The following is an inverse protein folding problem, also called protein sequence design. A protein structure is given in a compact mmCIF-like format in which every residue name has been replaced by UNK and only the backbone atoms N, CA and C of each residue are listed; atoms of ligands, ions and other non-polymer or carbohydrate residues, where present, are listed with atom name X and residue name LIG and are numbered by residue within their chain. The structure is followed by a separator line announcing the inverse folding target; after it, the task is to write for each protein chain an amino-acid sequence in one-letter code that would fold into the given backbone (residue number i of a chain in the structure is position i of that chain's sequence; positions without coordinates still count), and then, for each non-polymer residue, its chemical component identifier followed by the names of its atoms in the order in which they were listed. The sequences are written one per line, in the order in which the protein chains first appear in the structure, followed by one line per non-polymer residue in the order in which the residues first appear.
data_IF_962070357286
#
_entry.id   IF_962070357286
#
_cell.length_a   1.000
_cell.length_b   1.000
_cell.length_c   1.000
_cell.angle_alpha   90.00
_cell.angle_beta   90.00
_cell.angle_gamma   90.00
#
_symmetry.space_group_name_H-M   'P 1'
#
loop_
_entity.id
_entity.type
_entity.pdbx_description
1 polymer ?
#
# COMPACT_ATOMS: atom_id res chain seq x y z
N UNK A 1 -39.46 -24.44 13.51
CA UNK A 1 -38.21 -23.05 13.73
C UNK A 1 -36.96 -23.39 12.78
N UNK A 2 -36.88 -22.60 11.79
CA UNK A 2 -35.55 -22.09 10.65
C UNK A 2 -34.80 -21.07 11.06
N UNK A 3 -33.68 -21.66 11.65
CA UNK A 3 -32.56 -20.71 12.33
C UNK A 3 -31.89 -19.93 11.02
N UNK A 4 -32.41 -18.83 10.88
CA UNK A 4 -31.81 -17.96 9.61
C UNK A 4 -30.35 -17.88 9.76
N UNK A 5 -29.57 -18.37 8.92
CA UNK A 5 -28.38 -18.17 9.01
C UNK A 5 -27.94 -16.14 8.30
N UNK A 6 -27.12 -15.96 9.54
CA UNK A 6 -27.30 -14.39 9.13
C UNK A 6 -25.87 -14.37 7.93
N UNK A 7 -26.20 -13.77 6.39
CA UNK A 7 -24.93 -14.11 5.66
C UNK A 7 -24.62 -12.48 6.15
N UNK A 8 -23.42 -12.35 6.57
CA UNK A 8 -22.92 -11.26 6.65
C UNK A 8 -21.23 -12.49 5.97
N UNK A 9 -20.96 -11.38 4.90
CA UNK A 9 -19.90 -11.87 4.36
C UNK A 9 -18.65 -11.24 5.16
N UNK A 10 -17.83 -11.60 6.02
CA UNK A 10 -16.83 -11.28 5.88
C UNK A 10 -16.06 -12.23 5.43
N UNK A 11 -15.30 -11.71 4.36
CA UNK A 11 -14.40 -11.84 3.00
C UNK A 11 -12.97 -11.30 4.22
N UNK A 12 -12.29 -12.30 4.73
CA UNK A 12 -11.13 -11.90 5.80
C UNK A 12 -9.99 -11.42 4.86
N UNK A 13 -9.56 -10.31 4.75
CA UNK A 13 -8.03 -9.90 4.28
C UNK A 13 -7.17 -11.03 5.09
N UNK A 14 -6.55 -11.93 4.23
CA UNK A 14 -5.67 -13.11 4.72
C UNK A 14 -5.16 -12.87 6.36
N UNK A 15 -5.66 -13.01 7.40
CA UNK A 15 -4.87 -12.93 8.49
C UNK A 15 -5.34 -11.29 9.45
N UNK A 16 -6.25 -10.80 8.89
CA UNK A 16 -7.21 -9.93 9.38
C UNK A 16 -8.48 -9.89 9.79
N UNK A 17 -9.22 -9.39 11.12
CA UNK A 17 -9.87 -9.06 11.66
C UNK A 17 -10.70 -8.59 11.89
N UNK A 18 -12.09 -7.30 11.67
CA UNK A 18 -12.38 -6.70 11.79
C UNK A 18 -13.74 -7.04 13.08
N UNK A 19 -13.30 -5.54 14.07
CA UNK A 19 -13.65 -5.43 15.29
C UNK A 19 -15.12 -4.49 15.37
N UNK A 20 -15.93 -4.87 15.40
CA UNK A 20 -17.35 -4.69 15.65
C UNK A 20 -17.54 -2.92 16.36
N UNK A 21 -18.01 -2.18 15.49
CA UNK A 21 -18.70 -0.97 16.37
C UNK A 21 -18.98 -1.06 17.19
N UNK A 22 -18.97 0.05 18.66
CA UNK A 22 -19.38 -0.04 19.51
C UNK A 22 -20.51 0.70 19.67
N UNK A 23 -21.87 -0.42 20.07
CA UNK A 23 -23.12 0.17 20.13
C UNK A 23 -24.07 1.22 20.24
N UNK A 24 -22.74 2.58 20.77
CA UNK A 24 -23.35 3.63 20.85
C UNK A 24 -23.43 4.56 19.96
N UNK A 25 -22.97 4.30 18.50
CA UNK A 25 -22.79 4.83 17.53
C UNK A 25 -23.27 4.99 16.13
N UNK A 26 -24.44 3.86 16.63
CA UNK A 26 -25.40 3.34 15.04
C UNK A 26 -26.13 3.58 14.45
N UNK A 27 -26.14 5.36 14.34
CA UNK A 27 -26.62 6.06 13.85
C UNK A 27 -26.50 6.76 11.85
N UNK A 28 -25.41 5.91 11.05
CA UNK A 28 -25.53 5.30 9.92
C UNK A 28 -25.44 4.80 9.01
N UNK A 29 -26.00 5.13 7.52
CA UNK A 29 -26.74 4.25 6.44
C UNK A 29 -25.23 4.50 5.36
N UNK A 30 -23.83 4.53 5.84
CA UNK A 30 -23.10 4.25 5.09
C UNK A 30 -22.36 2.80 5.84
N UNK A 31 -22.01 1.76 4.59
CA UNK A 31 -20.72 0.30 5.06
C UNK A 31 -19.83 0.76 5.98
N UNK A 32 -19.89 1.44 7.62
CA UNK A 32 -19.33 1.65 8.38
C UNK A 32 -18.37 0.49 9.30
N UNK A 33 -18.28 -0.58 8.25
CA UNK A 33 -17.60 -1.82 8.27
C UNK A 33 -16.00 -1.87 9.00
N UNK A 34 -15.46 -0.50 9.12
CA UNK A 34 -14.35 -0.62 9.66
C UNK A 34 -14.12 0.28 11.16
N UNK A 35 -15.27 0.50 11.59
CA UNK A 35 -14.77 1.94 12.32
C UNK A 35 -14.59 1.19 13.88
N UNK A 36 -14.83 0.42 14.28
CA UNK A 36 -14.46 -0.75 15.21
C UNK A 36 -13.17 -1.25 15.39
N UNK A 37 -12.04 -0.84 14.35
CA UNK A 37 -10.79 -1.18 13.92
C UNK A 37 -10.70 -2.54 13.12
N UNK A 38 -9.34 -2.77 13.22
CA UNK A 38 -9.12 -4.05 12.39
C UNK A 38 -7.66 -4.52 13.33
N UNK A 39 -7.87 -5.78 13.70
CA UNK A 39 -6.30 -6.49 14.29
C UNK A 39 -5.97 -7.31 12.94
N UNK A 40 -5.07 -7.29 12.57
CA UNK A 40 -4.03 -8.04 11.42
C UNK A 40 -2.61 -9.11 11.97
N UNK A 41 -2.63 -9.99 11.89
CA UNK A 41 -1.19 -11.30 12.59
C UNK A 41 -0.83 -11.33 11.56
N UNK A 42 0.79 -10.88 10.96
CA UNK A 42 1.66 -10.85 10.23
C UNK A 42 2.77 -11.57 10.93
N UNK A 43 3.63 -12.67 10.45
CA UNK A 43 4.59 -13.45 10.59
C UNK A 43 5.64 -12.42 9.65
N UNK A 44 6.67 -11.64 9.75
CA UNK A 44 7.56 -10.77 9.83
C UNK A 44 8.85 -11.20 9.27
N UNK A 45 9.11 -12.29 9.61
CA UNK A 45 10.01 -13.52 9.34
C UNK A 45 9.87 -14.26 10.45
N UNK A 46 10.42 -15.89 9.70
CA UNK A 46 10.45 -17.05 10.32
C UNK A 46 10.79 -16.94 11.55
N UNK A 47 11.73 -16.41 11.91
CA UNK A 47 12.62 -16.49 13.03
C UNK A 47 12.42 -15.12 14.39
N UNK A 48 11.34 -14.79 13.84
CA UNK A 48 10.20 -13.53 15.08
C UNK A 48 9.60 -14.19 15.36
N UNK A 49 8.96 -13.48 16.49
CA UNK A 49 7.00 -13.79 16.58
C UNK A 49 6.41 -13.12 15.90
N UNK A 50 5.11 -13.74 15.77
CA UNK A 50 3.96 -12.76 15.04
C UNK A 50 3.61 -11.52 15.77
N UNK A 51 3.56 -10.17 14.54
CA UNK A 51 3.29 -9.78 15.23
C UNK A 51 1.67 -9.03 14.94
N UNK A 52 1.26 -8.34 16.16
CA UNK A 52 -0.14 -8.46 16.37
C UNK A 52 -0.32 -6.65 15.74
N UNK A 53 -1.21 -6.26 14.86
CA UNK A 53 -1.55 -4.73 14.49
C UNK A 53 -2.72 -4.53 14.41
N UNK A 54 -3.03 -3.46 15.23
CA UNK A 54 -4.44 -2.58 15.61
C UNK A 54 -4.75 -1.55 15.14
N UNK A 55 -5.01 -1.42 13.91
CA UNK A 55 -5.56 -0.55 13.04
C UNK A 55 -6.99 0.39 14.06
N UNK A 56 -6.77 1.02 14.59
CA UNK A 56 -6.95 2.23 15.35
C UNK A 56 -8.61 2.80 14.59
N UNK A 57 -9.88 2.30 14.37
CA UNK A 57 -10.85 3.13 13.60
C UNK A 57 -11.01 4.60 14.05
N UNK A 58 -11.27 5.54 13.25
CA UNK A 58 -10.99 6.84 13.71
C UNK A 58 -12.42 6.99 14.70
N UNK A 59 -12.71 8.74 14.87
CA UNK A 59 -12.98 8.79 15.26
C UNK A 59 -14.74 9.29 14.09
N UNK A 60 -14.05 9.67 13.06
CA UNK A 60 -14.71 10.23 12.53
C UNK A 60 -16.12 8.96 11.65
N UNK A 61 -16.75 9.27 10.72
CA UNK A 61 -18.03 9.26 10.56
C UNK A 61 -17.33 8.07 9.08
N UNK A 62 -16.26 8.07 8.65
CA UNK A 62 -15.54 7.21 7.64
C UNK A 62 -15.16 6.20 7.97
N UNK A 63 -15.16 5.54 7.07
CA UNK A 63 -14.10 4.01 7.17
C UNK A 63 -12.68 4.50 7.35
N UNK A 64 -11.77 5.29 7.77
CA UNK A 64 -10.55 5.40 8.27
C UNK A 64 -9.98 5.13 9.75
N UNK A 65 -8.89 4.93 9.61
CA UNK A 65 -8.06 4.57 10.37
C UNK A 65 -7.44 5.68 10.99
N UNK A 66 -6.99 5.93 12.31
CA UNK A 66 -6.22 7.01 13.27
C UNK A 66 -4.76 6.93 13.55
N UNK A 67 -4.46 5.67 13.88
CA UNK A 67 -3.17 4.71 14.06
C UNK A 67 -2.97 3.37 13.55
N UNK A 68 -1.59 2.88 13.96
CA UNK A 68 -1.23 1.33 14.01
C UNK A 68 -0.88 0.98 15.28
N UNK A 69 -1.32 0.80 16.62
CA UNK A 69 -0.89 -0.24 17.35
C UNK A 69 -0.09 -1.62 17.21
N UNK A 70 1.34 -1.61 17.63
CA UNK A 70 1.88 -2.86 17.48
C UNK A 70 2.28 -3.32 18.28
N UNK A 71 2.08 -4.71 18.55
CA UNK A 71 2.84 -5.91 19.67
C UNK A 71 3.45 -6.88 19.05
N UNK A 72 3.84 -7.66 19.90
CA UNK A 72 3.79 -9.25 19.76
C UNK A 72 2.34 -9.89 19.89
N UNK A 73 2.34 -10.59 19.39
CA UNK A 73 0.89 -11.63 19.21
C UNK A 73 0.37 -11.92 20.94
N UNK A 74 1.37 -12.36 21.54
CA UNK A 74 1.04 -13.44 22.85
C UNK A 74 1.52 -11.76 24.22
N UNK A 75 1.45 -10.82 23.83
CA UNK A 75 1.98 -9.98 24.58
C UNK A 75 1.28 -8.82 24.41
N UNK A 76 0.74 -7.80 25.89
CA UNK A 76 -0.24 -7.30 25.72
C UNK A 76 0.76 -5.41 25.77
N UNK A 77 2.26 -5.77 25.51
CA UNK A 77 2.93 -4.96 25.87
C UNK A 77 2.82 -3.91 24.85
N UNK A 78 2.43 -2.87 24.42
CA UNK A 78 2.46 -1.98 22.95
C UNK A 78 4.34 -1.89 22.84
N UNK A 79 4.29 -2.62 21.41
CA UNK A 79 6.15 -2.05 21.13
C UNK A 79 5.98 -0.52 20.01
N UNK A 80 4.91 -0.39 19.32
CA UNK A 80 5.44 1.13 18.46
C UNK A 80 3.74 1.33 18.35
N UNK A 81 3.69 2.58 17.71
CA UNK A 81 2.56 3.41 17.19
C UNK A 81 2.96 4.22 16.31
N UNK A 82 2.24 3.88 15.02
CA UNK A 82 2.54 4.46 13.92
C UNK A 82 0.88 5.67 14.23
N UNK A 83 1.27 6.73 13.64
CA UNK A 83 0.28 8.05 13.49
C UNK A 83 0.14 8.06 12.03
N UNK A 84 -1.46 7.98 11.67
CA UNK A 84 -2.11 8.12 10.09
C UNK A 84 -2.26 9.55 10.16
N UNK A 85 -1.77 9.97 9.19
CA UNK A 85 -1.89 11.64 9.15
C UNK A 85 -3.31 11.71 8.16
N UNK A 86 -3.79 10.98 7.02
CA UNK A 86 -4.48 11.61 6.53
C UNK A 86 -4.75 9.97 5.31
N UNK A 87 -6.16 9.30 5.60
CA UNK A 87 -6.72 8.29 4.74
C UNK A 87 -7.94 9.16 3.96
N UNK A 88 -7.96 8.45 2.53
CA UNK A 88 -9.27 8.67 2.00
C UNK A 88 -9.99 7.66 2.64
N UNK A 89 -11.40 7.50 2.79
CA UNK A 89 -12.28 6.52 2.86
C UNK A 89 -12.31 5.32 2.45
N UNK A 90 -12.06 4.27 2.59
CA UNK A 90 -11.94 2.68 2.71
C UNK A 90 -12.95 2.15 1.81
N UNK A 91 -13.06 1.73 0.61
CA UNK A 91 -14.16 1.08 -0.09
C UNK A 91 -14.21 -0.36 0.34
N UNK A 92 -15.21 -1.19 0.24
CA UNK A 92 -15.74 -2.33 0.62
C UNK A 92 -14.46 -3.19 -0.25
N UNK A 93 -13.88 -4.15 -0.22
CA UNK A 93 -13.31 -5.25 -0.69
C UNK A 93 -11.98 -4.86 -1.06
N UNK A 94 -11.53 -3.91 -0.54
CA UNK A 94 -9.80 -2.68 -1.08
C UNK A 94 -8.90 -3.65 0.26
N UNK A 95 -7.99 -4.44 -0.62
CA UNK A 95 -6.61 -4.65 0.49
C UNK A 95 -6.20 -3.75 0.71
N UNK A 96 -6.31 -3.31 1.96
CA UNK A 96 -6.08 -1.87 2.54
C UNK A 96 -4.86 -2.03 3.64
N UNK A 97 -4.49 -2.83 4.11
CA UNK A 97 -3.24 -3.36 4.66
C UNK A 97 -2.21 -5.06 4.60
N UNK A 98 -1.63 -4.58 3.87
CA UNK A 98 -0.58 -5.59 3.43
C UNK A 98 1.04 -6.04 4.04
N UNK A 99 1.59 -7.02 4.75
CA UNK A 99 2.71 -7.17 4.93
C UNK A 99 3.06 -8.28 3.72
N UNK A 100 4.40 -7.49 3.60
CA UNK A 100 5.16 -7.77 1.78
C UNK A 100 6.40 -7.52 1.85
N UNK A 101 7.40 -8.20 1.50
CA UNK A 101 9.17 -8.04 1.87
C UNK A 101 9.44 -6.98 0.37
N UNK A 102 8.94 -5.56 0.83
CA UNK A 102 9.07 -4.18 -0.42
C UNK A 102 10.67 -3.71 -0.76
N UNK A 103 11.83 -4.42 0.17
CA UNK A 103 12.70 -3.77 0.33
C UNK A 103 14.13 -5.20 -0.21
N UNK A 104 13.59 -6.24 -0.16
CA UNK A 104 14.03 -7.19 -0.48
C UNK A 104 15.20 -7.68 0.29
N UNK A 105 15.23 -8.12 1.73
CA UNK A 105 15.91 -7.98 2.59
C UNK A 105 15.93 -9.37 3.46
N UNK A 106 14.53 -9.76 2.95
CA UNK A 106 14.14 -11.05 3.11
C UNK A 106 12.88 -10.57 4.46
N UNK A 107 12.72 -9.82 4.87
CA UNK A 107 11.83 -9.42 6.18
C UNK A 107 10.87 -8.90 5.79
N UNK A 108 9.35 -9.29 5.84
CA UNK A 108 7.98 -8.51 5.53
C UNK A 108 8.49 -6.84 5.95
N UNK A 109 7.65 -6.14 5.22
CA UNK A 109 7.11 -4.82 5.38
C UNK A 109 5.71 -4.49 5.71
N UNK A 110 5.68 -3.41 5.80
CA UNK A 110 3.61 -3.18 5.84
C UNK A 110 3.67 -1.97 4.89
N UNK A 111 2.36 -1.81 4.10
CA UNK A 111 1.98 -0.80 3.69
C UNK A 111 0.53 -0.55 3.83
N UNK A 112 -0.28 0.72 4.39
CA UNK A 112 -1.51 1.11 4.27
C UNK A 112 -1.71 2.07 3.31
N UNK A 113 -3.23 1.52 2.51
CA UNK A 113 -3.70 2.38 1.78
C UNK A 113 -3.79 3.99 1.60
N UNK A 114 -3.48 4.60 1.45
CA UNK A 114 -3.72 6.30 1.54
C UNK A 114 -5.07 7.16 1.28
N UNK A 115 -4.76 6.70 -0.29
CA UNK A 115 -6.05 7.19 -1.32
C UNK A 115 -6.20 6.27 -2.30
N UNK A 116 -7.45 6.49 -2.96
CA UNK A 116 -7.80 5.46 -4.45
C UNK A 116 -8.31 6.67 -5.47
N UNK A 117 -7.36 6.64 -6.34
CA UNK A 117 -7.96 8.05 -7.27
C UNK A 117 -8.88 7.28 -8.72
N UNK A 118 -9.98 8.48 -9.39
CA UNK A 118 -10.00 7.96 -10.27
C UNK A 118 -9.87 6.90 -11.57
N UNK A 119 -8.62 7.46 -11.72
CA UNK A 119 -7.61 6.61 -13.00
C UNK A 119 -7.70 5.47 -12.54
N UNK A 120 -7.67 4.63 -11.34
CA UNK A 120 -7.31 3.77 -10.75
C UNK A 120 -5.76 3.85 -9.90
N UNK A 121 -5.45 5.22 -9.57
CA UNK A 121 -4.24 5.28 -9.50
C UNK A 121 -4.25 5.25 -7.78
N UNK A 122 -3.17 4.27 -7.01
CA UNK A 122 -3.28 4.09 -5.86
C UNK A 122 -2.27 4.77 -5.20
N UNK A 123 -2.28 5.32 -3.73
CA UNK A 123 -1.06 5.74 -2.67
C UNK A 123 -1.19 5.19 -1.41
N UNK A 124 0.17 4.86 -0.74
CA UNK A 124 0.30 4.12 -0.08
C UNK A 124 1.33 5.02 0.95
N UNK A 125 0.91 4.45 2.38
CA UNK A 125 2.30 4.91 3.39
C UNK A 125 2.74 3.63 3.70
N UNK A 126 3.80 3.25 3.45
CA UNK A 126 5.09 2.45 3.53
C UNK A 126 6.27 2.52 4.83
N UNK A 127 6.15 1.49 5.50
CA UNK A 127 7.33 1.40 6.60
C UNK A 127 8.24 -0.20 6.57
N UNK A 128 9.26 0.21 6.77
CA UNK A 128 10.50 -1.23 6.40
C UNK A 128 10.81 -1.24 7.70
N UNK A 129 10.49 -2.86 7.84
CA UNK A 129 10.66 -3.12 9.19
C UNK A 129 12.43 -3.14 9.32
N UNK A 130 12.86 -2.57 10.48
CA UNK A 130 14.62 -2.29 10.83
C UNK A 130 14.60 -3.47 11.77
N UNK A 131 15.15 -4.72 11.60
CA UNK A 131 15.65 -5.94 12.60
C UNK A 131 16.65 -5.49 14.04
N UNK A 132 17.56 -4.53 12.99
CA UNK A 132 17.74 -4.07 14.34
C UNK A 132 17.55 -3.37 15.36
N UNK A 133 16.23 -2.63 15.24
CA UNK A 133 15.75 -2.01 16.39
C UNK A 133 14.40 -2.56 16.60
N UNK A 134 14.11 -3.79 15.50
CA UNK A 134 12.93 -4.48 16.04
C UNK A 134 11.65 -3.34 15.51
N UNK A 135 11.57 -2.18 14.74
CA UNK A 135 10.78 -1.13 14.21
C UNK A 135 10.56 -0.67 13.20
N UNK A 136 9.30 -0.65 12.73
CA UNK A 136 8.70 0.18 11.39
C UNK A 136 8.59 1.57 11.31
N UNK A 137 9.52 1.29 10.03
CA UNK A 137 10.15 2.67 9.89
C UNK A 137 9.80 3.23 8.63
N UNK A 138 8.75 4.54 8.48
CA UNK A 138 8.34 4.83 7.35
C UNK A 138 9.76 5.14 6.43
N UNK A 139 9.32 4.43 5.20
CA UNK A 139 10.62 5.28 3.83
C UNK A 139 9.35 6.01 2.80
N UNK A 140 9.94 7.21 2.93
CA UNK A 140 8.99 8.50 2.26
C UNK A 140 8.93 8.34 1.17
N UNK A 141 10.24 7.87 0.80
CA UNK A 141 10.76 7.66 -1.06
C UNK A 141 9.68 6.93 -1.58
N UNK A 142 9.36 5.56 -0.98
CA UNK A 142 8.27 4.08 -1.38
C UNK A 142 7.50 5.11 -1.34
N UNK A 143 7.21 5.51 -0.24
CA UNK A 143 5.51 6.15 -0.10
C UNK A 143 5.19 7.23 -1.09
N UNK A 144 5.93 7.90 -1.92
CA UNK A 144 5.82 8.60 -2.89
C UNK A 144 5.29 8.26 -4.42
N UNK A 145 5.63 6.40 -4.23
CA UNK A 145 5.59 5.93 -5.70
C UNK A 145 4.02 5.58 -5.53
N UNK A 146 3.15 5.96 -6.40
CA UNK A 146 1.80 5.39 -6.93
C UNK A 146 1.50 4.20 -7.70
N UNK A 147 1.09 3.44 -7.00
CA UNK A 147 0.33 2.01 -7.31
C UNK A 147 1.83 1.63 -7.66
N UNK A 148 2.59 1.55 -6.30
CA UNK A 148 3.82 0.44 -6.17
C UNK A 148 3.51 -0.92 -6.26
N UNK A 149 4.45 -2.08 -7.02
CA UNK A 149 4.29 -3.09 -6.98
C UNK A 149 5.87 -3.48 -6.95
N UNK A 150 5.81 -4.94 -5.83
CA UNK A 150 7.27 -5.39 -5.59
C UNK A 150 7.67 -6.48 -6.22
N UNK A 151 8.28 -6.80 -6.74
CA UNK A 151 8.94 -8.08 -7.44
C UNK A 151 10.17 -8.89 -6.91
N UNK A 152 9.95 -9.78 -6.03
CA UNK A 152 10.82 -10.63 -4.83
C UNK A 152 12.12 -11.07 -6.13
N UNK A 153 11.52 -11.65 -7.46
CA UNK A 153 12.65 -12.81 -8.16
C UNK A 153 13.28 -11.85 -9.27
N UNK A 154 13.46 -10.96 -9.61
CA UNK A 154 13.93 -9.59 -9.89
C UNK A 154 14.64 -8.30 -9.47
N UNK A 155 14.52 -8.52 -7.75
CA UNK A 155 14.47 -6.83 -7.31
C UNK A 155 14.16 -5.99 -7.56
N UNK A 156 13.37 -5.78 -7.93
CA UNK A 156 12.91 -4.30 -8.54
C UNK A 156 11.35 -4.22 -8.37
N UNK A 157 11.05 -2.96 -7.62
CA UNK A 157 9.83 -2.27 -7.45
C UNK A 157 9.52 -1.19 -9.14
N UNK A 158 7.96 -1.40 -8.98
CA UNK A 158 7.56 -0.90 -10.33
C UNK A 158 6.57 0.43 -9.77
N UNK A 159 6.45 1.25 -10.08
CA UNK A 159 5.55 1.91 -9.83
C UNK A 159 4.75 2.88 -10.96
N UNK A 160 3.14 2.92 -11.02
CA UNK A 160 2.23 3.41 -12.66
C UNK A 160 1.39 4.48 -12.02
N UNK A 161 1.50 5.34 -13.06
CA UNK A 161 0.53 6.49 -12.79
C UNK A 161 0.02 6.52 -14.13
N UNK A 162 -1.44 6.69 -14.19
CA UNK A 162 -2.24 7.25 -14.86
C UNK A 162 -2.81 8.54 -15.07
N UNK A 163 -2.80 9.62 -16.01
CA UNK A 163 -2.67 10.77 -16.13
C UNK A 163 -4.44 10.62 -16.73
N UNK A 164 -4.39 9.86 -17.66
CA UNK A 164 -5.69 9.68 -18.49
C UNK A 164 -6.05 8.61 -18.93
N UNK A 165 -6.85 8.05 -19.34
CA UNK A 165 -7.03 6.76 -19.63
C UNK A 165 -6.23 6.54 -21.01
N UNK A 166 -5.47 7.26 -21.42
CA UNK A 166 -4.45 6.96 -22.48
C UNK A 166 -3.22 7.69 -22.18
N UNK A 167 -2.77 8.15 -21.44
CA UNK A 167 -1.62 9.11 -20.90
C UNK A 167 -1.19 8.07 -19.80
N UNK A 168 -0.13 8.02 -19.72
CA UNK A 168 0.19 7.17 -18.14
C UNK A 168 2.05 7.44 -18.09
N UNK A 169 2.60 7.35 -16.54
CA UNK A 169 3.87 7.19 -16.59
C UNK A 169 4.40 5.48 -15.91
N UNK A 170 5.13 4.73 -16.26
CA UNK A 170 5.74 3.54 -15.99
C UNK A 170 6.56 3.99 -15.45
N UNK A 171 7.47 3.51 -13.91
CA UNK A 171 9.28 3.44 -13.72
C UNK A 171 8.87 1.94 -13.36
N UNK A 172 10.61 2.03 -12.74
CA UNK A 172 11.21 0.49 -12.45
C UNK A 172 12.39 1.01 -11.71
N UNK A 173 12.61 0.77 -10.92
CA UNK A 173 13.75 1.21 -9.31
C UNK A 173 14.14 -0.18 -9.19
N UNK A 174 15.34 -0.22 -8.52
CA UNK A 174 16.05 -0.84 -7.50
C UNK A 174 16.79 -0.01 -6.30
N UNK A 175 16.60 -0.66 -4.98
CA UNK A 175 17.08 -0.33 -4.05
C UNK A 175 18.85 -1.11 -3.93
N UNK A 176 19.63 0.14 -3.61
CA UNK A 176 21.23 0.58 -3.71
C UNK A 176 21.38 -0.32 -2.13
N UNK A 177 22.50 -0.71 -2.21
CA UNK A 177 23.21 -1.46 -1.05
C UNK A 177 23.16 -0.38 -0.18
N UNK A 178 23.13 0.97 0.24
CA UNK A 178 22.85 1.95 1.03
C UNK A 178 21.49 2.50 1.10
N UNK A 179 20.21 1.50 0.40
CA UNK A 179 19.01 1.77 0.55
C UNK A 179 18.60 2.90 -0.09
N UNK A 180 19.52 3.29 -0.74
CA UNK A 180 18.75 4.50 -1.59
C UNK A 180 17.99 4.01 -2.85
N UNK A 181 16.76 4.83 -3.60
CA UNK A 181 16.30 4.19 -4.37
C UNK A 181 16.56 4.59 -5.54
N UNK A 182 16.90 3.86 -6.51
CA UNK A 182 17.41 4.00 -8.02
C UNK A 182 16.80 3.37 -9.19
N UNK A 183 16.14 4.58 -9.62
CA UNK A 183 15.32 4.45 -11.06
C UNK A 183 16.02 3.88 -12.23
N UNK A 184 15.54 3.03 -12.83
CA UNK A 184 16.47 1.99 -13.79
C UNK A 184 15.46 2.03 -15.25
N UNK A 185 14.42 2.10 -15.04
CA UNK A 185 13.71 2.75 -16.63
C UNK A 185 12.39 3.53 -16.14
N UNK A 186 12.03 4.02 -17.11
CA UNK A 186 11.29 5.37 -17.35
C UNK A 186 10.68 4.90 -18.40
N UNK A 187 9.03 4.76 -18.24
CA UNK A 187 8.31 4.80 -20.09
C UNK A 187 7.05 5.71 -19.63
N UNK A 188 7.01 6.49 -20.65
CA UNK A 188 6.01 7.69 -20.35
C UNK A 188 4.76 7.96 -22.03
N UNK A 189 3.74 7.78 -21.99
CA UNK A 189 3.12 8.16 -23.06
C UNK A 189 2.03 9.39 -22.70
N UNK A 190 2.23 9.86 -23.48
CA UNK A 190 1.59 11.72 -23.50
C UNK A 190 0.90 12.06 -25.01
N UNK A 191 0.14 12.49 -24.95
CA UNK A 191 -1.03 12.93 -26.12
C UNK A 191 -0.02 14.70 -26.96
N UNK A 192 0.66 14.47 -27.90
CA UNK A 192 1.46 15.55 -28.66
C UNK A 192 0.50 16.83 -29.72
N UNK A 193 -0.22 17.51 -28.95
CA UNK A 193 -0.64 18.59 -30.00
C UNK A 193 -0.11 18.98 -31.00
N UNK A 194 0.69 19.55 -31.38
CA UNK A 194 1.62 19.62 -32.10
C UNK A 194 1.48 18.45 -33.46
N UNK A 195 1.64 17.12 -33.33
CA UNK A 195 1.68 15.87 -34.35
C UNK A 195 0.37 15.50 -33.96
N UNK A 196 -1.04 15.65 -33.15
CA UNK A 196 -2.10 15.43 -32.91
C UNK A 196 -1.59 14.14 -33.07
N UNK A 197 -1.20 12.87 -31.87
CA UNK A 197 -0.59 12.07 -32.11
C UNK A 197 -0.38 11.47 -30.26
N UNK A 198 -0.85 10.50 -30.03
CA UNK A 198 0.10 9.81 -29.05
C UNK A 198 1.34 9.40 -28.86
N UNK A 199 2.77 9.93 -27.85
CA UNK A 199 4.14 9.50 -27.88
C UNK A 199 4.71 9.46 -26.70
N UNK A 200 5.36 7.94 -27.11
CA UNK A 200 5.46 7.01 -26.52
C UNK A 200 7.16 7.02 -26.07
N UNK A 201 7.91 7.64 -24.32
CA UNK A 201 9.39 7.73 -24.75
C UNK A 201 9.58 6.31 -23.83
N UNK A 202 10.70 5.97 -23.46
CA UNK A 202 11.01 4.91 -22.88
C UNK A 202 12.72 5.08 -23.26
N UNK A 203 12.77 5.37 -21.64
CA UNK A 203 14.72 5.43 -21.05
C UNK A 203 14.53 4.29 -20.51
N UNK A 204 16.07 3.96 -20.51
CA UNK A 204 16.66 3.02 -19.70
C UNK A 204 17.84 3.56 -19.22
N UNK A 205 18.34 3.50 -17.93
CA UNK A 205 19.50 3.56 -17.64
C UNK A 205 20.53 2.35 -16.92
N UNK A 206 21.73 2.68 -18.16
CA UNK A 206 22.49 1.49 -19.14
C UNK A 206 24.21 1.95 -18.47
N UNK A 207 24.59 2.24 -17.57
CA UNK A 207 25.91 2.13 -16.92
C UNK A 207 26.35 3.57 -16.30
N UNK A 208 25.03 4.04 -15.77
CA UNK A 208 24.88 5.21 -15.23
C UNK A 208 24.01 6.54 -16.33
N UNK A 209 23.83 6.27 -17.30
CA UNK A 209 23.53 7.33 -18.32
C UNK A 209 22.23 6.56 -19.02
N UNK A 210 21.66 7.16 -18.89
CA UNK A 210 20.02 7.13 -19.72
C UNK A 210 20.22 7.17 -21.25
N UNK A 211 19.42 6.23 -21.52
CA UNK A 211 19.30 6.56 -23.18
C UNK A 211 17.84 6.08 -23.18
N UNK A 212 17.12 6.91 -24.30
CA UNK A 212 15.96 7.35 -24.92
C UNK A 212 15.74 6.32 -26.11
N UNK A 213 14.54 6.07 -26.18
CA UNK A 213 13.65 5.86 -27.37
C UNK A 213 12.35 6.41 -27.46
N UNK A 214 11.81 6.81 -28.61
CA UNK A 214 10.62 7.47 -28.32
C UNK A 214 9.88 7.00 -29.83
N UNK A 215 8.80 6.38 -29.82
CA UNK A 215 7.93 5.52 -30.95
C UNK A 215 6.75 6.41 -30.81
N UNK A 216 6.03 6.64 -31.82
CA UNK A 216 4.68 6.77 -32.24
C UNK A 216 3.97 5.75 -31.90
N UNK A 217 2.78 5.86 -30.74
CA UNK A 217 1.68 4.81 -30.34
C UNK A 217 -0.09 5.40 -30.55
N UNK A 218 -0.96 4.55 -30.60
CA UNK A 218 -1.87 4.75 -30.21
C UNK A 218 -2.83 4.71 -28.84
N UNK A 219 -3.85 5.66 -28.54
CA UNK A 219 -4.59 4.68 -27.52
C UNK A 219 -5.52 3.10 -28.03
#
# INVERSE_FOLDING_TARGET
MTVQLNQNSEKIIENCITLPLNQKLKNSTTSEYLRGGVICNFTIHKDLPIYKFHLVGGIDIYNVFDRIEISKRNENTLSQTLEIERIDPLKEDEEFFVAEDMNFDGYKDIRLILYQGATGNKGYTIWLFDPSKNLFIEKKELSELVSPTFNSKTKTIRAYYNYSSCEYLNQTYKIAKNGKLIQISKERQEWIEKSKSFQQKIGKLKNGIWVYHTRLTQC
#
